data_IF_845742354512
#
_entry.id   IF_845742354512
#
_cell.length_a   1.000
_cell.length_b   1.000
_cell.length_c   1.000
_cell.angle_alpha   90.00
_cell.angle_beta   90.00
_cell.angle_gamma   90.00
#
_symmetry.space_group_name_H-M   'P 1'
#
loop_
_entity.id
_entity.type
_entity.pdbx_description
1 polymer ?
#
# COMPACT_ATOMS: atom_id res chain seq x y z
N UNK A 1 7.66 -9.98 23.55
CA UNK A 1 8.38 -8.31 23.15
C UNK A 1 8.85 -8.05 22.54
N UNK A 2 9.70 -8.27 21.14
CA UNK A 2 10.07 -7.86 20.19
C UNK A 2 9.07 -7.38 19.16
N UNK A 3 7.91 -8.97 18.74
CA UNK A 3 6.64 -8.79 18.37
C UNK A 3 6.05 -7.83 18.47
N UNK A 4 5.00 -7.23 19.83
CA UNK A 4 4.50 -6.33 20.42
C UNK A 4 4.91 -5.27 19.91
N UNK A 5 6.40 -5.13 20.52
CA UNK A 5 6.88 -3.65 19.87
C UNK A 5 6.55 -3.21 18.44
N UNK A 6 6.88 -4.28 17.66
CA UNK A 6 6.90 -4.29 16.24
C UNK A 6 5.10 -4.17 15.78
N UNK A 7 3.89 -4.60 16.11
CA UNK A 7 2.75 -4.16 15.75
C UNK A 7 2.48 -3.28 16.24
N UNK A 8 2.86 -2.68 17.41
CA UNK A 8 2.49 -1.62 18.55
C UNK A 8 3.09 -0.37 17.42
N UNK A 9 4.03 -0.03 17.03
CA UNK A 9 4.73 1.19 15.70
C UNK A 9 4.40 1.20 14.78
N UNK A 10 3.41 -0.19 13.79
CA UNK A 10 2.60 -0.47 12.95
C UNK A 10 1.31 0.06 13.17
N UNK A 11 0.59 0.00 14.20
CA UNK A 11 -0.81 0.12 14.59
C UNK A 11 -0.55 1.78 14.79
N UNK A 12 0.33 2.48 15.47
CA UNK A 12 0.36 3.50 15.74
C UNK A 12 0.88 4.49 14.83
N UNK A 13 1.35 4.25 13.85
CA UNK A 13 1.16 4.79 12.05
C UNK A 13 -0.34 4.51 11.46
N UNK A 14 -0.82 3.68 11.66
CA UNK A 14 -2.31 3.25 11.07
C UNK A 14 -3.35 4.56 12.11
N UNK A 15 -3.28 5.18 13.31
CA UNK A 15 -4.27 6.04 14.22
C UNK A 15 -4.73 4.94 15.10
N UNK A 16 -5.86 6.19 15.80
CA UNK A 16 -6.70 5.33 17.11
C UNK A 16 -7.69 4.44 16.51
N UNK A 17 -8.10 3.65 17.45
CA UNK A 17 -9.03 2.52 17.25
C UNK A 17 -10.40 2.93 17.13
N UNK A 18 -11.52 2.45 16.43
CA UNK A 18 -12.56 3.13 16.21
C UNK A 18 -13.66 2.90 17.36
N UNK A 19 -14.42 3.49 18.04
CA UNK A 19 -15.43 2.71 19.06
C UNK A 19 -16.90 2.25 17.85
N UNK A 20 -16.84 0.83 18.83
CA UNK A 20 -17.96 0.41 18.45
C UNK A 20 -18.87 0.26 19.29
N UNK A 21 -20.49 1.10 19.55
CA UNK A 21 -21.28 0.83 20.45
C UNK A 21 -22.10 -0.66 20.34
N UNK A 22 -22.34 -1.06 22.16
CA UNK A 22 -23.17 -2.60 22.00
C UNK A 22 -24.78 -1.91 22.54
N UNK A 23 -25.31 -1.05 21.15
CA UNK A 23 -26.67 -1.02 21.45
C UNK A 23 -27.30 -1.24 20.04
N UNK A 24 -28.65 -1.77 20.02
CA UNK A 24 -29.57 -1.97 18.93
C UNK A 24 -29.71 -1.14 17.99
N UNK A 25 -29.51 -2.32 16.81
CA UNK A 25 -29.53 -0.61 15.79
C UNK A 25 -31.22 -0.50 15.16
N UNK A 26 -31.63 0.73 14.68
CA UNK A 26 -32.84 0.79 14.06
C UNK A 26 -33.02 1.14 12.52
N UNK A 27 -34.22 1.02 12.33
CA UNK A 27 -33.94 1.26 11.27
C UNK A 27 -33.34 2.68 10.51
N UNK A 28 -33.56 3.26 11.12
CA UNK A 28 -32.61 4.94 10.55
C UNK A 28 -31.30 4.48 10.44
N UNK A 29 -30.64 3.77 11.40
CA UNK A 29 -29.33 3.50 12.16
C UNK A 29 -28.95 2.56 10.65
N UNK A 30 -29.48 1.56 10.42
CA UNK A 30 -29.61 0.48 9.09
C UNK A 30 -29.40 1.18 7.75
N UNK A 31 -30.68 2.14 7.93
CA UNK A 31 -30.68 3.18 6.72
C UNK A 31 -29.34 3.87 6.24
N UNK A 32 -28.62 4.63 7.45
CA UNK A 32 -27.85 5.08 7.15
C UNK A 32 -26.01 4.57 6.87
N UNK A 33 -26.49 3.18 7.31
CA UNK A 33 -25.35 2.25 7.43
C UNK A 33 -25.32 1.73 6.01
N UNK A 34 -26.30 1.40 5.35
CA UNK A 34 -26.77 1.13 3.94
C UNK A 34 -25.95 2.41 2.89
N UNK A 35 -26.27 3.34 3.14
CA UNK A 35 -25.73 4.56 2.64
C UNK A 35 -24.33 4.85 2.65
N UNK A 36 -23.91 4.58 3.98
CA UNK A 36 -22.21 5.19 4.10
C UNK A 36 -21.64 3.36 3.56
N UNK A 37 -21.97 1.99 3.56
CA UNK A 37 -21.40 1.07 3.24
C UNK A 37 -21.40 0.86 1.63
N UNK A 38 -22.40 1.26 1.16
CA UNK A 38 -22.52 1.28 -0.52
C UNK A 38 -22.16 2.27 -1.03
N UNK A 39 -21.47 3.80 -0.55
CA UNK A 39 -20.75 4.59 -0.51
C UNK A 39 -19.20 4.36 -1.51
N UNK A 40 -19.09 4.86 -2.82
CA UNK A 40 -17.43 4.57 -3.55
C UNK A 40 -16.55 5.40 -2.40
N UNK A 41 -16.87 5.86 -1.41
CA UNK A 41 -15.62 6.62 -0.30
C UNK A 41 -15.71 5.23 0.25
N UNK A 42 -16.42 4.43 0.82
CA UNK A 42 -16.02 3.36 1.74
C UNK A 42 -15.68 1.96 1.20
N UNK A 43 -15.92 1.73 -0.26
CA UNK A 43 -14.92 0.51 -1.02
C UNK A 43 -13.53 0.93 -0.98
N UNK A 44 -13.19 2.73 -1.25
CA UNK A 44 -12.03 2.73 -1.70
C UNK A 44 -11.05 2.73 -0.43
N UNK A 45 -12.05 2.84 1.29
CA UNK A 45 -11.47 2.85 1.89
C UNK A 45 -11.50 0.87 2.68
N UNK A 46 -12.07 0.49 2.25
CA UNK A 46 -12.15 -1.32 2.15
C UNK A 46 -10.51 -1.95 1.37
N UNK A 47 -10.42 -1.09 0.27
CA UNK A 47 -9.09 -1.37 -0.52
C UNK A 47 -8.20 -0.93 0.02
N UNK A 48 -7.79 -0.08 0.34
CA UNK A 48 -7.03 0.84 1.21
C UNK A 48 -6.46 0.42 2.53
N UNK A 49 -7.78 -0.44 3.25
CA UNK A 49 -7.10 -1.39 5.10
C UNK A 49 -6.77 -2.68 4.04
N UNK A 50 -7.49 -3.33 3.19
CA UNK A 50 -6.63 -4.34 2.37
C UNK A 50 -5.30 -4.43 1.97
N UNK A 51 -4.71 -3.26 1.34
CA UNK A 51 -3.33 -2.49 0.83
C UNK A 51 -2.55 -2.82 2.37
N UNK A 52 -2.88 -1.79 3.02
CA UNK A 52 -2.46 -1.84 4.72
C UNK A 52 -2.26 -3.06 5.47
N UNK A 53 -3.28 -4.38 5.25
CA UNK A 53 -3.34 -5.46 6.09
C UNK A 53 -2.12 -5.90 4.93
N UNK A 54 -1.88 -6.60 3.69
CA UNK A 54 -1.04 -7.10 3.26
C UNK A 54 0.44 -6.44 3.47
N UNK A 55 0.56 -5.13 3.32
CA UNK A 55 2.03 -4.82 3.24
C UNK A 55 2.43 -4.73 4.95
N UNK A 56 1.57 -4.73 5.92
CA UNK A 56 1.72 -5.21 7.62
C UNK A 56 2.34 -6.46 7.58
N UNK A 57 1.66 -7.10 6.95
CA UNK A 57 2.14 -8.96 7.14
C UNK A 57 3.02 -9.15 6.38
N UNK A 58 3.23 -8.81 5.47
CA UNK A 58 4.64 -8.94 4.59
C UNK A 58 5.70 -8.20 5.17
N UNK A 59 6.06 -7.39 5.67
CA UNK A 59 6.77 -6.82 6.46
C UNK A 59 7.47 -7.58 7.52
N UNK A 60 6.26 -7.71 8.22
CA UNK A 60 6.75 -8.19 9.35
C UNK A 60 7.41 -9.63 9.69
N UNK A 61 6.47 -10.44 8.31
CA UNK A 61 6.76 -11.75 8.35
C UNK A 61 8.56 -11.54 7.57
N UNK A 62 9.04 -10.52 6.32
CA UNK A 62 10.21 -10.28 6.67
C UNK A 62 11.33 -9.94 7.11
N UNK A 63 10.71 -9.20 8.40
CA UNK A 63 11.97 -9.07 9.60
C UNK A 63 11.80 -10.17 10.54
N UNK A 64 10.67 -11.10 10.39
CA UNK A 64 11.01 -12.09 11.40
C UNK A 64 11.69 -13.36 11.16
N UNK A 65 11.77 -13.20 9.74
CA UNK A 65 12.17 -14.26 9.30
C UNK A 65 13.81 -13.97 8.89
N UNK A 66 14.21 -12.58 8.65
CA UNK A 66 15.43 -12.43 8.91
C UNK A 66 15.79 -11.80 7.29
N UNK A 67 14.86 -11.51 6.16
CA UNK A 67 14.82 -11.52 5.34
C UNK A 67 14.93 -9.88 5.02
N UNK A 68 14.79 -8.81 6.13
CA UNK A 68 14.72 -7.52 5.78
C UNK A 68 15.11 -7.13 7.22
N UNK A 69 15.92 -6.23 7.35
CA UNK A 69 16.69 -5.60 8.58
C UNK A 69 15.13 -4.58 8.93
N UNK A 70 14.91 -4.43 10.46
CA UNK A 70 13.85 -3.34 10.84
C UNK A 70 14.66 -2.09 10.32
N UNK A 71 15.65 -1.56 10.26
CA UNK A 71 16.03 -0.15 10.10
C UNK A 71 15.62 0.16 8.52
N UNK A 72 15.74 -0.78 7.58
CA UNK A 72 14.97 -0.77 6.15
C UNK A 72 13.56 -0.64 5.92
N UNK A 73 12.95 -0.77 7.35
CA UNK A 73 11.09 -0.49 7.37
C UNK A 73 10.98 1.21 7.09
N UNK A 74 12.01 2.18 7.46
CA UNK A 74 12.15 3.59 7.35
C UNK A 74 11.99 3.68 5.87
N UNK A 75 12.34 3.37 4.79
CA UNK A 75 13.09 3.22 3.43
C UNK A 75 11.30 3.43 2.63
N UNK A 76 10.08 2.87 3.25
CA UNK A 76 9.09 2.73 2.88
C UNK A 76 8.24 3.41 2.88
N UNK A 77 8.33 4.58 4.61
CA UNK A 77 7.68 5.70 4.74
C UNK A 77 6.74 6.58 4.00
N UNK A 78 7.40 6.89 2.87
CA UNK A 78 7.10 8.10 1.71
C UNK A 78 5.92 7.47 1.21
N UNK A 79 6.64 5.91 0.59
CA UNK A 79 5.43 4.97 -0.05
C UNK A 79 4.44 4.51 0.39
N UNK A 80 4.56 3.98 1.80
CA UNK A 80 3.17 4.22 2.60
C UNK A 80 2.08 4.88 2.77
N UNK A 81 2.73 6.22 3.05
CA UNK A 81 1.98 7.40 3.15
C UNK A 81 0.76 7.66 2.47
N UNK A 82 0.81 7.14 1.10
CA UNK A 82 -0.39 7.54 0.37
C UNK A 82 -1.11 6.16 -0.09
N UNK A 83 -2.78 6.79 -0.44
CA UNK A 83 -3.16 5.14 -0.89
C UNK A 83 -2.69 4.54 -1.96
N UNK A 84 -2.26 5.36 -2.95
CA UNK A 84 -1.60 5.23 -4.36
C UNK A 84 -0.43 4.27 -4.32
N UNK A 85 0.50 4.84 -2.86
CA UNK A 85 1.70 3.58 -2.96
C UNK A 85 1.97 2.86 -2.08
N UNK A 86 0.66 2.82 -1.19
CA UNK A 86 0.30 1.45 -0.66
C UNK A 86 -0.65 0.19 -1.22
N UNK A 87 -1.22 0.40 -2.08
CA UNK A 87 -1.55 -0.02 -3.66
C UNK A 87 -0.95 -1.18 -4.47
N UNK A 88 0.50 0.20 -5.13
CA UNK A 88 1.06 -0.28 -6.16
C UNK A 88 2.23 -1.21 -4.79
N UNK A 89 2.71 -0.88 -3.94
CA UNK A 89 3.35 -1.47 -2.52
C UNK A 89 2.65 -3.10 -2.65
N UNK A 90 1.14 -3.02 -2.06
CA UNK A 90 0.54 -4.30 -1.77
C UNK A 90 0.73 -5.59 -2.54
N UNK A 91 0.63 -4.49 -3.97
CA UNK A 91 0.69 -5.40 -5.43
C UNK A 91 1.56 -6.47 -5.66
N UNK A 92 2.77 -5.34 -5.56
CA UNK A 92 4.15 -5.72 -5.43
C UNK A 92 4.33 -6.93 -4.47
N UNK A 93 3.63 -6.63 -3.82
CA UNK A 93 4.04 -8.00 -2.66
C UNK A 93 3.33 -9.14 -2.81
N UNK A 94 1.81 -9.19 -3.54
CA UNK A 94 1.32 -9.91 -3.76
C UNK A 94 1.92 -11.12 -4.81
N UNK A 95 2.57 -10.30 -5.30
CA UNK A 95 3.67 -11.13 -6.79
C UNK A 95 4.87 -11.58 -5.93
N UNK A 96 5.43 -11.22 -4.89
CA UNK A 96 6.87 -11.48 -4.84
C UNK A 96 6.71 -12.44 -3.49
N UNK A 97 7.71 -13.33 -3.25
CA UNK A 97 8.26 -14.07 -1.96
C UNK A 97 8.76 -12.99 -1.17
N UNK A 98 8.30 -13.56 0.14
CA UNK A 98 9.09 -12.82 1.29
C UNK A 98 10.35 -12.76 1.39
N UNK A 99 11.03 -14.02 0.85
CA UNK A 99 12.79 -14.05 0.62
C UNK A 99 13.17 -13.08 0.04
N UNK A 100 11.91 -12.25 -0.88
CA UNK A 100 12.74 -11.34 -1.61
C UNK A 100 12.67 -9.94 -1.33
N UNK A 101 12.71 -10.17 -0.08
CA UNK A 101 11.70 -8.55 0.99
C UNK A 101 13.20 -7.58 0.66
N UNK A 102 14.00 -8.22 0.61
CA UNK A 102 14.97 -7.21 0.29
C UNK A 102 15.80 -6.51 -1.09
N UNK A 103 14.82 -6.89 -1.54
CA UNK A 103 14.94 -6.56 -3.26
C UNK A 103 13.85 -5.98 -3.64
N UNK A 104 12.87 -5.21 -2.68
CA UNK A 104 11.55 -4.37 -2.66
C UNK A 104 12.15 -2.93 -3.14
N UNK A 105 11.53 -2.19 -4.21
CA UNK A 105 11.53 -0.65 -4.34
C UNK A 105 11.48 0.05 -3.61
N UNK A 106 12.59 0.27 -2.74
CA UNK A 106 12.40 1.49 -1.57
C UNK A 106 11.72 2.74 -1.68
N UNK A 107 11.40 3.05 -3.28
CA UNK A 107 11.41 4.69 -3.61
C UNK A 107 10.24 4.06 -4.90
N UNK A 108 8.97 3.85 -4.86
CA UNK A 108 8.58 4.11 -6.51
C UNK A 108 8.52 5.90 -6.99
N UNK A 109 9.15 6.29 -6.83
CA UNK A 109 9.66 7.72 -7.53
C UNK A 109 9.42 7.23 -9.14
N UNK A 110 8.73 7.54 -9.90
CA UNK A 110 8.07 7.01 -11.75
C UNK A 110 9.32 7.90 -11.81
N UNK A 111 10.42 7.43 -12.40
CA UNK A 111 11.38 8.31 -13.43
C UNK A 111 11.28 9.34 -13.81
N UNK A 112 11.43 10.33 -13.81
CA UNK A 112 10.70 11.91 -14.52
C UNK A 112 11.16 12.02 -15.37
N UNK A 113 9.84 11.91 -16.55
CA UNK A 113 9.49 11.34 -17.77
C UNK A 113 10.63 12.83 -18.76
N UNK A 114 11.57 12.20 -19.09
CA UNK A 114 12.09 13.06 -20.09
C UNK A 114 11.76 13.65 -20.91
N UNK A 115 11.14 14.79 -21.66
CA UNK A 115 10.10 15.44 -22.47
C UNK A 115 11.46 14.75 -23.91
N UNK A 116 10.81 14.15 -24.97
CA UNK A 116 11.19 13.50 -26.08
C UNK A 116 11.50 14.92 -26.49
N UNK A 117 12.54 15.15 -26.95
CA UNK A 117 13.32 16.38 -28.12
C UNK A 117 13.59 15.95 -29.52
N UNK A 118 12.61 15.62 -30.01
CA UNK A 118 12.55 15.42 -31.70
C UNK A 118 13.14 16.86 -31.95
N UNK A 119 14.56 16.73 -32.15
CA UNK A 119 15.50 17.25 -33.19
C UNK A 119 14.71 18.02 -34.65
N UNK A 120 14.52 19.22 -34.53
CA UNK A 120 13.70 19.76 -35.77
C UNK A 120 14.16 19.01 -37.33
N UNK A 121 13.36 18.11 -37.77
CA UNK A 121 13.49 17.36 -39.15
C UNK A 121 13.53 15.93 -38.63
N UNK A 122 13.73 15.33 -37.29
CA UNK A 122 13.71 13.81 -36.99
C UNK A 122 12.63 12.92 -37.49
N UNK A 123 12.58 12.11 -38.49
CA UNK A 123 11.56 11.28 -38.78
C UNK A 123 11.14 10.07 -37.48
N UNK A 124 10.01 9.84 -37.50
CA UNK A 124 9.83 9.12 -36.41
C UNK A 124 10.28 7.73 -36.17
N UNK A 125 10.69 7.60 -35.66
CA UNK A 125 11.69 5.97 -35.33
C UNK A 125 10.73 5.16 -34.77
N UNK A 126 9.51 3.72 -35.41
CA UNK A 126 8.94 3.18 -34.66
C UNK A 126 9.73 1.77 -35.07
N UNK A 127 10.34 1.39 -33.91
CA UNK A 127 10.87 -0.16 -33.61
C UNK A 127 9.65 -1.17 -33.31
N UNK A 128 8.87 -1.66 -34.42
CA UNK A 128 8.24 -2.78 -34.09
C UNK A 128 8.77 -3.60 -33.29
N UNK A 129 8.16 -4.26 -32.16
CA UNK A 129 8.64 -5.07 -31.57
C UNK A 129 7.95 -6.46 -31.44
N UNK A 130 9.01 -7.22 -32.85
CA UNK A 130 8.12 -8.99 -32.84
C UNK A 130 7.37 -9.59 -31.41
N UNK A 131 6.39 -10.41 -32.29
CA UNK A 131 5.27 -11.25 -30.94
C UNK A 131 6.53 -12.50 -30.61
#
# INVERSE_FOLDING_TARGET
>A
MQLEDITARIDRAFGDELPFSRRELGDGDLKTLYRVFGDVGYQHYLQDQVSRQIIRDYLTNAVLLGYLSPDRLDGFANQVATQEGRSALSLHMLMTSVEDAASLPGVCVPPTLKPLNPGAGARPKLSLVPK
#
